data_IF_858885384392
#
_entry.id   IF_858885384392
#
_cell.length_a   1.000
_cell.length_b   1.000
_cell.length_c   1.000
_cell.angle_alpha   90.00
_cell.angle_beta   90.00
_cell.angle_gamma   90.00
#
_symmetry.space_group_name_H-M   'P 1'
#
loop_
_entity.id
_entity.type
_entity.pdbx_description
1 polymer ?
#
# COMPACT_ATOMS: atom_id res chain seq x y z
N UNK A 1 7.53 16.64 -3.74
CA UNK A 1 8.72 17.79 -3.42
C UNK A 1 9.01 18.84 -4.61
N UNK A 2 9.72 18.41 -5.52
CA UNK A 2 9.45 19.35 -6.77
C UNK A 2 8.00 19.90 -7.35
N UNK A 3 6.90 19.74 -6.91
CA UNK A 3 6.07 20.52 -7.45
C UNK A 3 5.65 21.53 -6.54
N UNK A 4 5.75 21.30 -4.26
CA UNK A 4 5.68 22.13 -3.77
C UNK A 4 6.46 23.76 -4.43
N UNK A 5 7.74 23.43 -4.29
CA UNK A 5 8.63 24.38 -4.83
C UNK A 5 8.45 25.04 -6.12
N UNK A 6 7.89 24.26 -7.24
CA UNK A 6 7.91 24.76 -8.39
C UNK A 6 6.92 25.83 -8.16
N UNK A 7 5.84 25.34 -7.24
CA UNK A 7 4.68 26.61 -7.31
C UNK A 7 5.85 27.94 -6.14
N UNK A 8 6.13 27.18 -5.19
CA UNK A 8 6.74 28.56 -4.35
C UNK A 8 7.42 29.19 -5.48
N UNK A 9 8.03 29.13 -6.63
CA UNK A 9 8.89 29.92 -7.79
C UNK A 9 7.68 30.57 -8.23
N UNK A 10 7.01 29.95 -8.66
CA UNK A 10 5.72 30.71 -9.54
C UNK A 10 4.82 31.53 -8.68
N UNK A 11 5.06 31.68 -6.95
CA UNK A 11 4.67 32.67 -6.39
C UNK A 11 5.97 33.66 -6.10
N UNK A 12 6.70 33.54 -6.09
CA UNK A 12 7.96 34.47 -6.15
C UNK A 12 8.95 34.21 -5.03
N UNK A 13 8.47 33.37 -3.99
CA UNK A 13 8.72 32.89 -2.76
C UNK A 13 10.11 32.65 -2.43
N UNK A 14 10.54 32.23 -3.98
CA UNK A 14 11.79 31.33 -4.13
C UNK A 14 11.92 32.01 -5.53
N UNK A 15 13.34 32.23 -6.41
CA UNK A 15 14.03 32.34 -7.69
C UNK A 15 14.27 31.21 -8.21
N UNK A 16 14.29 29.82 -7.91
CA UNK A 16 15.25 28.52 -8.32
C UNK A 16 14.86 27.40 -7.27
N UNK A 17 13.91 26.53 -7.93
CA UNK A 17 13.71 24.99 -7.11
C UNK A 17 14.86 24.23 -7.10
N UNK A 18 15.70 23.75 -5.79
CA UNK A 18 16.53 23.11 -5.32
C UNK A 18 16.82 21.89 -5.84
N UNK A 19 15.35 21.30 -5.54
CA UNK A 19 14.56 19.74 -5.91
C UNK A 19 15.03 19.22 -7.46
N UNK A 20 15.55 20.23 -7.80
CA UNK A 20 16.10 19.38 -9.38
C UNK A 20 17.23 19.13 -9.26
N UNK A 21 17.93 19.99 -8.57
CA UNK A 21 19.69 19.43 -8.38
C UNK A 21 19.48 17.81 -7.32
N UNK A 22 18.74 17.78 -6.32
CA UNK A 22 18.26 16.76 -5.76
C UNK A 22 17.82 15.93 -7.17
N UNK A 23 17.48 15.66 -8.26
CA UNK A 23 16.72 14.73 -9.10
C UNK A 23 17.95 14.11 -9.45
N UNK A 24 18.09 12.54 -8.46
CA UNK A 24 19.14 11.48 -9.03
C UNK A 24 20.43 11.28 -7.86
N UNK A 25 20.56 12.61 -7.49
CA UNK A 25 21.10 12.89 -6.22
C UNK A 25 21.30 11.57 -4.89
N UNK A 26 19.69 11.16 -5.02
CA UNK A 26 19.30 10.94 -4.36
C UNK A 26 19.24 8.94 -4.77
N UNK A 27 19.75 8.19 -3.80
CA UNK A 27 19.79 6.39 -4.33
C UNK A 27 18.58 6.15 -4.44
N UNK A 28 17.84 5.97 -5.12
CA UNK A 28 16.00 5.48 -5.15
C UNK A 28 16.20 3.85 -4.22
N UNK A 29 15.40 3.94 -3.24
CA UNK A 29 15.47 2.17 -2.80
C UNK A 29 14.91 1.61 -3.57
N UNK A 30 15.90 0.54 -3.99
CA UNK A 30 15.46 -0.67 -5.20
C UNK A 30 13.96 -0.98 -5.14
N UNK A 31 13.41 -1.70 -6.27
CA UNK A 31 11.82 -1.88 -6.14
C UNK A 31 11.65 -3.22 -5.59
N UNK A 32 11.31 -3.29 -4.36
CA UNK A 32 10.91 -5.42 -4.45
C UNK A 32 9.36 -5.47 -5.30
N UNK A 33 9.16 -6.27 -6.20
CA UNK A 33 8.10 -6.63 -6.64
C UNK A 33 7.74 -7.62 -6.02
N UNK A 34 6.47 -7.42 -5.46
CA UNK A 34 5.03 -8.33 -4.86
C UNK A 34 4.59 -8.99 -5.85
N UNK A 35 4.60 -9.91 -6.48
CA UNK A 35 3.98 -11.29 -7.63
C UNK A 35 2.86 -11.06 -7.04
N UNK A 36 2.00 -11.56 -8.12
CA UNK A 36 0.70 -12.06 -7.80
C UNK A 36 0.77 -13.24 -7.49
N UNK A 37 -0.25 -13.96 -6.18
CA UNK A 37 0.16 -15.46 -5.80
C UNK A 37 -0.54 -16.25 -6.88
N UNK A 38 0.28 -17.61 -6.89
CA UNK A 38 -0.08 -18.60 -8.49
C UNK A 38 -1.19 -19.42 -7.52
N UNK A 39 -2.00 -19.32 -8.75
CA UNK A 39 -3.17 -20.04 -8.38
C UNK A 39 -3.28 -21.28 -8.11
N UNK A 40 -1.94 -22.47 -8.06
CA UNK A 40 -1.66 -23.66 -7.47
C UNK A 40 -1.57 -22.95 -5.91
N UNK A 41 -0.96 -22.18 -5.22
CA UNK A 41 -0.60 -21.89 -4.27
C UNK A 41 -1.62 -21.80 -3.47
N UNK A 42 -2.99 -21.11 -3.82
CA UNK A 42 -3.65 -20.90 -3.22
C UNK A 42 -4.38 -21.93 -2.19
N UNK A 43 -4.48 -23.36 -2.38
CA UNK A 43 -4.64 -24.09 -1.25
C UNK A 43 -4.11 -24.36 -0.20
N UNK A 44 -2.63 -23.41 -0.46
CA UNK A 44 -1.71 -23.81 0.69
C UNK A 44 -1.44 -22.58 1.42
N UNK A 45 -2.43 -21.50 0.88
CA UNK A 45 -2.90 -19.98 1.36
C UNK A 45 -3.83 -20.24 2.47
N UNK A 46 -4.98 -21.07 2.04
CA UNK A 46 -5.86 -21.44 2.93
C UNK A 46 -5.78 -22.23 4.26
N UNK A 47 -5.10 -23.34 3.71
CA UNK A 47 -4.36 -24.31 4.71
C UNK A 47 -3.58 -23.45 5.88
N UNK A 48 -2.95 -22.56 5.51
CA UNK A 48 -1.71 -21.63 6.68
C UNK A 48 -2.90 -20.33 6.76
N UNK A 49 -3.90 -20.03 6.28
CA UNK A 49 -4.88 -19.16 7.59
C UNK A 49 -5.69 -19.77 8.24
N UNK A 50 -6.10 -20.98 8.13
CA UNK A 50 -6.69 -21.42 8.58
C UNK A 50 -5.69 -22.73 10.11
N UNK A 51 -4.53 -22.81 10.05
CA UNK A 51 -3.65 -22.95 10.96
C UNK A 51 -3.21 -22.16 11.94
N UNK A 52 -3.51 -20.88 11.27
CA UNK A 52 -2.70 -19.48 12.09
C UNK A 52 -3.47 -19.34 13.68
N UNK A 53 -2.64 -19.87 14.38
CA UNK A 53 -2.63 -19.46 16.21
C UNK A 53 -2.88 -18.38 16.77
N UNK A 54 -2.78 -17.37 15.89
CA UNK A 54 -2.68 -15.59 16.59
C UNK A 54 -4.31 -15.36 16.74
N UNK A 55 -4.74 -14.34 16.36
CA UNK A 55 -5.96 -13.59 16.67
C UNK A 55 -6.62 -13.95 15.52
N UNK A 56 -8.17 -14.69 16.26
CA UNK A 56 -9.48 -14.83 15.32
C UNK A 56 -9.59 -13.84 14.37
N UNK A 57 -9.75 -12.77 14.82
CA UNK A 57 -9.98 -11.55 14.20
C UNK A 57 -9.33 -11.41 12.87
N UNK A 58 -8.09 -11.79 13.19
CA UNK A 58 -7.04 -11.88 11.65
C UNK A 58 -7.63 -12.63 10.59
N UNK A 59 -7.62 -13.91 11.19
CA UNK A 59 -8.55 -15.17 10.35
C UNK A 59 -9.78 -14.57 9.59
N UNK A 60 -10.38 -14.12 10.60
CA UNK A 60 -11.65 -13.72 9.65
C UNK A 60 -11.63 -12.34 8.28
N UNK A 61 -10.66 -11.56 9.10
CA UNK A 61 -10.56 -10.04 8.35
C UNK A 61 -9.98 -11.04 6.79
N UNK A 62 -8.77 -12.00 7.38
CA UNK A 62 -8.06 -12.34 5.98
C UNK A 62 -9.08 -13.14 4.64
N UNK A 63 -9.86 -13.82 5.60
CA UNK A 63 -11.01 -15.04 4.97
C UNK A 63 -11.74 -13.98 4.51
N UNK A 64 -12.77 -12.90 4.94
CA UNK A 64 -13.60 -12.04 4.23
C UNK A 64 -13.17 -11.08 3.11
N UNK A 65 -11.32 -10.96 3.69
CA UNK A 65 -10.93 -9.86 2.17
C UNK A 65 -10.77 -10.80 1.17
N UNK A 66 -10.57 -12.22 1.03
CA UNK A 66 -10.29 -13.03 0.20
C UNK A 66 -11.72 -13.47 -0.71
N UNK A 67 -12.86 -12.55 -0.43
CA UNK A 67 -14.21 -13.27 -1.33
C UNK A 67 -14.39 -11.22 -2.06
N UNK A 68 -14.28 -10.41 -0.79
CA UNK A 68 -14.69 -9.38 -1.36
C UNK A 68 -13.37 -8.55 -2.22
N UNK A 69 -12.46 -8.26 -2.16
CA UNK A 69 -11.50 -8.48 -2.85
C UNK A 69 -10.59 -6.55 -2.44
N UNK A 70 -11.32 -6.18 -1.38
CA UNK A 70 -11.15 -4.59 -1.25
C UNK A 70 -9.42 -4.68 -0.48
N UNK A 71 -9.24 -2.94 -0.03
CA UNK A 71 -7.90 -2.80 0.45
C UNK A 71 -7.81 -3.16 1.89
N UNK A 72 -7.08 -3.65 2.73
CA UNK A 72 -6.68 -4.20 4.06
C UNK A 72 -7.16 -2.40 4.99
N UNK A 73 -7.04 -1.10 4.15
CA UNK A 73 -7.46 0.07 4.47
C UNK A 73 -9.00 -0.08 4.52
N UNK A 74 -9.63 0.04 3.72
CA UNK A 74 -11.01 0.19 3.39
C UNK A 74 -11.78 -0.87 3.95
N UNK A 75 -11.16 -2.20 3.97
CA UNK A 75 -11.84 -3.11 5.20
C UNK A 75 -11.42 -2.82 6.57
N UNK A 76 -10.50 -2.45 7.48
CA UNK A 76 -10.52 -2.29 8.60
C UNK A 76 -11.18 -0.63 9.30
N UNK A 77 -11.77 0.01 8.05
CA UNK A 77 -12.49 1.30 8.36
C UNK A 77 -13.79 1.07 7.78
N UNK A 78 -14.36 0.09 7.12
CA UNK A 78 -15.94 -0.45 6.93
C UNK A 78 -16.40 -0.35 7.82
N UNK A 79 -17.68 0.33 7.88
CA UNK A 79 -18.76 0.23 9.11
C UNK A 79 -20.08 -0.53 8.41
N UNK A 80 -20.77 -0.85 9.64
CA UNK A 80 -22.33 -1.63 9.71
C UNK A 80 -22.99 -1.46 8.72
N UNK A 81 -23.26 0.53 8.53
CA UNK A 81 -24.17 1.44 8.03
C UNK A 81 -23.86 1.26 6.71
N UNK A 82 -23.01 0.50 6.07
CA UNK A 82 -22.25 0.43 4.83
C UNK A 82 -23.02 -0.60 4.00
N UNK A 83 -23.51 -1.52 4.96
CA UNK A 83 -24.11 -3.16 4.44
C UNK A 83 -25.53 -2.83 4.26
#
# INVERSE_FOLDING_TARGET
MTSILRYAVQQQLIRYNPAYDLEGSILKPETEHRPALELEEIPLLLERIDAYKGRRLTTLAIQLNLLVFVRSSELRFARWSEI
#
